data_IF_708720879499
#
_entry.id   IF_708720879499
#
_cell.length_a   1.000
_cell.length_b   1.000
_cell.length_c   1.000
_cell.angle_alpha   90.00
_cell.angle_beta   90.00
_cell.angle_gamma   90.00
#
_symmetry.space_group_name_H-M   'P 1'
#
loop_
_entity.id
_entity.type
_entity.pdbx_description
1 polymer ?
#
# COMPACT_ATOMS: atom_id res chain seq x y z
N UNK A 1 -9.26 -2.54 23.86
CA UNK A 1 -9.36 -1.20 25.03
C UNK A 1 -10.19 -0.27 24.37
N UNK A 2 -11.46 -0.03 24.05
CA UNK A 2 -11.86 1.22 23.30
C UNK A 2 -11.71 2.52 24.40
N UNK A 3 -11.44 4.06 23.48
CA UNK A 3 -11.55 4.73 24.65
C UNK A 3 -12.64 5.14 24.95
N UNK A 4 -13.00 5.49 26.11
CA UNK A 4 -14.44 6.63 26.07
C UNK A 4 -15.75 7.14 25.77
N UNK A 5 -14.67 7.75 23.93
CA UNK A 5 -15.06 8.55 23.84
C UNK A 5 -14.85 10.07 24.02
N UNK A 6 -14.80 10.21 25.39
CA UNK A 6 -14.20 11.15 25.90
C UNK A 6 -12.90 11.79 26.09
N UNK A 7 -11.69 10.51 25.77
CA UNK A 7 -10.37 10.83 25.77
C UNK A 7 -9.73 11.21 24.34
N UNK A 8 -8.50 11.62 24.51
CA UNK A 8 -8.09 11.90 23.19
C UNK A 8 -7.83 10.46 23.09
N UNK A 9 -7.15 10.62 21.81
CA UNK A 9 -6.76 9.46 21.11
C UNK A 9 -5.95 9.32 19.76
N UNK A 10 -4.86 8.33 19.80
CA UNK A 10 -4.46 7.63 18.33
C UNK A 10 -4.72 6.63 18.19
N UNK A 11 -5.19 6.45 16.64
CA UNK A 11 -5.52 4.86 16.42
C UNK A 11 -4.66 4.72 15.10
N UNK A 12 -4.08 3.47 14.94
CA UNK A 12 -3.30 3.35 13.70
C UNK A 12 -3.91 2.08 13.16
N UNK A 13 -3.76 2.38 11.48
CA UNK A 13 -4.41 1.19 11.06
C UNK A 13 -3.07 0.84 9.99
N UNK A 14 -3.11 -0.52 10.00
CA UNK A 14 -2.31 -1.26 9.17
C UNK A 14 -2.70 -1.40 7.80
N UNK A 15 -2.49 -0.46 6.96
CA UNK A 15 -3.23 -0.64 5.84
C UNK A 15 -3.93 0.95 5.29
N UNK A 16 -4.72 0.60 4.54
CA UNK A 16 -5.45 2.32 4.31
C UNK A 16 -6.97 2.32 3.87
N UNK A 17 -7.85 2.63 4.24
CA UNK A 17 -9.39 2.57 4.70
C UNK A 17 -9.51 3.64 3.66
N UNK A 18 -10.69 3.56 2.71
CA UNK A 18 -11.40 4.44 1.51
C UNK A 18 -12.90 4.29 1.38
N UNK A 19 -13.95 4.90 1.64
CA UNK A 19 -15.10 4.68 0.69
C UNK A 19 -15.63 2.66 1.17
N UNK A 20 -14.71 2.43 2.71
CA UNK A 20 -15.28 1.51 3.54
C UNK A 20 -14.70 0.16 2.70
N UNK A 21 -13.45 0.18 1.86
CA UNK A 21 -12.94 -0.37 1.32
C UNK A 21 -11.62 -0.19 2.01
N UNK A 22 -10.79 -1.18 2.15
CA UNK A 22 -9.44 -1.70 3.06
C UNK A 22 -8.71 -1.99 1.64
N UNK A 23 -7.22 -1.48 1.74
CA UNK A 23 -6.02 -1.69 1.07
C UNK A 23 -4.81 -2.22 1.93
N UNK A 24 -4.29 -3.22 2.02
CA UNK A 24 -4.86 -4.20 0.69
C UNK A 24 -5.71 -4.89 1.49
N UNK A 25 -6.62 -6.10 0.76
CA UNK A 25 -7.69 -6.58 1.24
C UNK A 25 -7.40 -7.76 2.39
N UNK A 26 -8.20 -8.15 2.61
CA UNK A 26 -8.10 -9.46 3.81
C UNK A 26 -7.30 -10.48 3.19
N UNK A 27 -7.71 -11.13 1.95
CA UNK A 27 -7.24 -12.06 1.25
C UNK A 27 -5.39 -11.99 1.12
N UNK A 28 -5.12 -10.61 1.18
CA UNK A 28 -3.71 -10.23 0.33
C UNK A 28 -2.57 -9.65 2.18
N UNK A 29 -3.21 -9.68 3.00
CA UNK A 29 -2.59 -8.95 4.00
C UNK A 29 -2.58 -10.58 5.20
N UNK A 30 -1.23 -10.26 5.88
CA UNK A 30 -0.37 -11.02 6.73
C UNK A 30 -1.91 -11.07 8.11
N UNK A 31 -2.55 -10.21 8.54
CA UNK A 31 -3.53 -9.98 9.47
C UNK A 31 -5.36 -10.32 8.57
N UNK A 32 -5.86 -11.24 8.61
CA UNK A 32 -6.65 -11.53 7.81
C UNK A 32 -8.14 -10.59 8.59
N UNK A 33 -7.93 -9.89 8.98
CA UNK A 33 -9.15 -9.21 9.84
C UNK A 33 -9.12 -7.93 10.14
N UNK A 34 -10.31 -6.85 9.48
CA UNK A 34 -9.82 -5.25 9.36
C UNK A 34 -9.77 -5.33 11.26
N UNK A 35 -10.10 -6.13 11.95
CA UNK A 35 -9.98 -5.42 13.52
C UNK A 35 -8.77 -5.58 14.17
N UNK A 36 -8.09 -6.79 13.32
CA UNK A 36 -6.99 -6.98 13.97
C UNK A 36 -5.37 -6.16 13.73
N UNK A 37 -5.74 -4.87 12.15
CA UNK A 37 -5.02 -4.20 11.70
C UNK A 37 -5.11 -2.88 12.48
N UNK A 38 -5.91 -2.69 13.38
CA UNK A 38 -6.54 -1.43 14.38
C UNK A 38 -5.90 -1.74 15.44
N UNK A 39 -4.99 -0.74 15.64
CA UNK A 39 -4.48 -0.50 17.41
C UNK A 39 -4.88 1.02 17.99
N UNK A 40 -5.64 1.31 18.58
CA UNK A 40 -5.80 2.43 19.38
C UNK A 40 -4.94 2.19 20.88
N UNK A 41 -4.79 3.92 20.85
CA UNK A 41 -4.29 3.97 22.56
C UNK A 41 -4.92 5.61 22.96
N UNK A 42 -5.39 5.69 24.31
CA UNK A 42 -5.82 6.43 25.16
C UNK A 42 -4.92 7.42 25.88
N UNK A 43 -4.54 8.51 26.26
CA UNK A 43 -3.52 8.97 27.07
C UNK A 43 -2.76 8.20 27.54
N UNK A 44 -1.98 7.29 26.39
CA UNK A 44 -0.58 7.04 26.73
C UNK A 44 0.73 8.07 26.41
N UNK A 45 1.92 8.02 27.11
CA UNK A 45 2.82 8.81 26.81
C UNK A 45 3.71 8.21 25.62
N UNK A 46 4.50 7.00 25.48
CA UNK A 46 5.06 6.30 24.68
C UNK A 46 4.78 4.89 23.99
N UNK A 47 4.24 4.41 23.04
CA UNK A 47 4.10 3.42 22.30
C UNK A 47 4.62 3.17 21.22
N UNK A 48 4.89 1.83 20.48
CA UNK A 48 5.71 1.44 19.45
C UNK A 48 4.49 0.86 18.50
N UNK A 49 4.24 1.15 17.01
CA UNK A 49 3.37 0.33 16.61
C UNK A 49 4.23 0.36 14.96
N UNK A 50 4.14 -1.17 14.48
CA UNK A 50 4.77 -1.51 13.26
C UNK A 50 3.91 -2.00 12.86
N UNK A 51 4.18 -1.67 11.25
CA UNK A 51 2.76 -1.80 10.15
C UNK A 51 3.64 -2.94 9.08
N UNK A 52 2.40 -4.11 8.98
CA UNK A 52 3.48 -5.34 7.90
C UNK A 52 2.82 -4.62 6.61
N UNK A 53 2.74 -3.51 6.14
CA UNK A 53 2.40 -2.77 5.16
C UNK A 53 3.73 -1.66 5.22
N UNK A 54 3.33 -0.99 3.47
CA UNK A 54 4.36 0.47 3.40
C UNK A 54 3.25 1.29 3.57
N UNK A 55 2.24 1.49 4.16
CA UNK A 55 1.44 2.44 4.63
C UNK A 55 0.40 2.08 5.81
N UNK A 56 0.14 3.32 6.36
CA UNK A 56 -0.29 3.51 7.61
C UNK A 56 -1.37 4.63 7.56
N UNK A 57 -2.49 4.26 7.80
CA UNK A 57 -3.23 5.45 8.06
C UNK A 57 -3.67 5.88 9.89
N UNK A 58 -3.55 6.99 9.64
CA UNK A 58 -3.63 7.22 11.37
C UNK A 58 -4.85 8.31 11.54
N UNK A 59 -5.68 7.93 12.67
CA UNK A 59 -6.57 8.91 13.09
C UNK A 59 -6.49 9.28 14.47
N UNK A 60 -6.86 10.39 14.59
CA UNK A 60 -6.87 11.63 16.37
C UNK A 60 -7.94 12.22 16.18
N UNK A 61 -7.85 12.07 17.66
CA UNK A 61 -9.03 13.37 18.26
C UNK A 61 -7.90 13.53 19.44
N UNK A 62 -7.95 15.04 19.68
CA UNK A 62 -7.08 15.79 20.50
C UNK A 62 -8.18 16.48 21.52
N UNK A 63 -8.39 16.27 22.91
CA UNK A 63 -9.41 17.39 23.34
C UNK A 63 -9.49 18.80 23.51
N UNK A 64 -8.43 18.76 24.22
CA UNK A 64 -7.68 20.21 24.55
C UNK A 64 -7.01 20.82 23.89
N UNK A 65 -7.28 22.42 23.73
CA UNK A 65 -6.61 23.13 22.58
C UNK A 65 -4.97 23.22 23.72
N UNK A 66 -4.70 23.89 22.76
CA UNK A 66 -3.07 23.64 22.96
C UNK A 66 -2.27 22.44 23.01
N UNK A 67 -2.84 21.40 23.26
CA UNK A 67 -2.21 19.48 23.40
C UNK A 67 -1.97 19.06 21.87
N UNK A 68 -1.17 18.24 21.70
CA UNK A 68 -0.75 17.29 20.68
C UNK A 68 -0.39 16.17 21.04
N UNK A 69 0.20 15.72 19.85
CA UNK A 69 1.23 14.67 19.39
C UNK A 69 2.33 14.90 18.78
N UNK A 70 3.77 13.93 19.08
CA UNK A 70 4.49 14.03 18.09
C UNK A 70 4.63 12.49 17.69
N UNK A 71 5.21 11.81 16.98
CA UNK A 71 5.12 11.06 16.03
C UNK A 71 6.93 10.75 15.30
N UNK A 72 7.62 10.26 15.37
CA UNK A 72 8.98 9.54 15.01
C UNK A 72 8.92 8.01 14.50
N UNK A 73 8.99 8.54 13.20
CA UNK A 73 8.61 7.38 12.15
C UNK A 73 10.23 7.06 11.70
N UNK A 74 10.43 5.30 11.49
CA UNK A 74 11.54 5.35 10.79
C UNK A 74 10.87 4.31 9.74
N UNK A 75 11.52 3.97 8.68
CA UNK A 75 11.33 2.95 7.56
C UNK A 75 11.92 1.67 7.60
N UNK A 76 11.48 0.74 7.54
CA UNK A 76 12.11 -0.63 7.98
C UNK A 76 12.32 -1.65 6.59
N UNK A 77 13.22 -2.19 6.34
CA UNK A 77 13.52 -2.70 4.46
C UNK A 77 12.47 -4.24 4.73
N UNK A 78 11.20 -3.72 4.03
CA UNK A 78 10.30 -4.98 3.84
C UNK A 78 11.42 -6.00 2.81
N UNK A 79 11.08 -6.80 3.80
CA UNK A 79 12.01 -8.69 2.98
C UNK A 79 10.91 -9.39 2.11
N UNK A 80 9.59 -9.42 2.17
CA UNK A 80 8.28 -9.78 1.79
C UNK A 80 8.23 -8.76 0.49
N UNK A 81 8.51 -8.11 -0.38
CA UNK A 81 8.16 -6.85 -1.42
C UNK A 81 6.98 -7.27 -2.27
N UNK A 82 6.17 -8.22 -1.98
CA UNK A 82 5.13 -8.79 -2.99
C UNK A 82 4.19 -7.41 -2.86
N UNK A 83 3.79 -6.92 -1.49
CA UNK A 83 2.70 -6.05 -2.30
C UNK A 83 3.04 -4.74 -2.31
N UNK A 84 3.20 -3.16 -2.78
CA UNK A 84 3.91 -1.92 -2.93
C UNK A 84 3.10 -1.42 -3.64
N UNK A 85 2.66 -0.42 -2.39
CA UNK A 85 2.06 1.45 -2.78
C UNK A 85 3.16 1.81 -2.93
N UNK A 86 3.55 2.28 -3.84
CA UNK A 86 4.05 3.72 -4.49
C UNK A 86 3.28 4.28 -4.52
N UNK A 87 4.21 5.71 -4.61
CA UNK A 87 3.93 7.44 -4.04
C UNK A 87 4.63 7.87 -5.51
N UNK A 88 4.05 8.16 -6.41
CA UNK A 88 4.58 8.97 -7.47
C UNK A 88 4.98 10.16 -7.01
N UNK A 89 6.46 10.43 -7.12
CA UNK A 89 6.75 12.16 -6.74
C UNK A 89 6.04 12.85 -7.74
N UNK A 90 5.82 14.08 -7.32
CA UNK A 90 5.21 14.86 -8.34
C UNK A 90 6.41 15.68 -9.11
N UNK A 91 6.79 14.52 -10.34
CA UNK A 91 7.48 14.85 -11.57
C UNK A 91 6.82 14.64 -12.78
N UNK A 92 5.67 15.21 -12.93
CA UNK A 92 4.67 15.96 -14.03
C UNK A 92 6.04 15.37 -15.57
N UNK A 93 7.08 15.11 -15.56
CA UNK A 93 7.66 15.20 -16.82
C UNK A 93 8.98 14.32 -16.65
N UNK A 94 8.84 13.50 -15.90
CA UNK A 94 9.97 12.04 -15.79
C UNK A 94 9.36 11.06 -15.70
N UNK A 95 9.67 10.45 -16.71
CA UNK A 95 9.52 8.84 -16.95
C UNK A 95 9.94 8.16 -15.56
N UNK A 96 8.97 6.83 -14.91
CA UNK A 96 9.56 6.40 -13.67
C UNK A 96 9.24 4.75 -14.11
N UNK A 97 10.32 4.04 -13.79
CA UNK A 97 10.40 2.30 -13.86
C UNK A 97 10.00 2.16 -12.87
N UNK A 98 9.24 1.39 -12.56
CA UNK A 98 9.04 0.19 -11.65
C UNK A 98 9.48 -1.45 -11.61
N UNK A 99 10.33 -2.07 -11.05
CA UNK A 99 10.83 -3.42 -11.15
C UNK A 99 10.16 -4.34 -10.23
N UNK A 100 8.96 -4.97 -10.50
CA UNK A 100 8.77 -5.76 -9.30
C UNK A 100 9.72 -7.52 -9.78
N UNK A 101 9.40 -7.63 -8.44
CA UNK A 101 10.36 -9.26 -8.34
C UNK A 101 9.45 -10.12 -7.34
N UNK A 102 8.99 -11.39 -7.64
CA UNK A 102 8.56 -11.89 -7.10
C UNK A 102 9.95 -12.65 -5.60
N UNK A 103 9.82 -12.68 -4.44
CA UNK A 103 10.53 -12.70 -3.40
C UNK A 103 10.42 -13.93 -3.02
N UNK A 104 11.49 -15.27 -3.15
CA UNK A 104 10.93 -16.39 -2.21
C UNK A 104 9.73 -17.68 -2.77
N UNK A 105 8.62 -16.78 -2.95
CA UNK A 105 7.54 -17.71 -3.25
C UNK A 105 6.49 -17.27 -4.58
N UNK A 106 5.85 -18.54 -5.38
CA UNK A 106 4.73 -17.89 -6.54
C UNK A 106 3.58 -17.15 -5.58
N UNK A 107 3.52 -15.91 -5.68
CA UNK A 107 2.64 -15.13 -5.22
C UNK A 107 1.81 -14.44 -6.29
N UNK A 108 0.48 -14.07 -5.78
CA UNK A 108 -0.13 -13.11 -6.53
C UNK A 108 0.44 -11.94 -5.38
N UNK A 109 0.80 -11.12 -6.37
CA UNK A 109 1.48 -9.60 -5.75
C UNK A 109 0.69 -8.38 -6.37
N UNK A 110 0.36 -7.53 -5.57
CA UNK A 110 -0.36 -5.86 -5.85
C UNK A 110 0.60 -5.23 -6.18
N UNK A 111 0.26 -4.29 -6.94
CA UNK A 111 1.30 -3.04 -7.26
C UNK A 111 0.14 -1.82 -7.39
N UNK A 112 0.03 -0.70 -6.60
CA UNK A 112 -0.87 0.29 -6.12
C UNK A 112 -0.07 1.19 -6.40
N UNK A 113 -0.64 2.15 -7.72
CA UNK A 113 0.71 3.75 -7.92
C UNK A 113 -0.68 4.65 -7.41
N UNK A 114 -0.37 5.52 -6.30
CA UNK A 114 -1.12 6.79 -5.56
C UNK A 114 -0.38 7.77 -5.80
N UNK A 115 -1.18 8.71 -6.73
CA UNK A 115 -0.93 10.18 -6.85
C UNK A 115 -2.24 10.77 -6.32
N UNK A 116 -1.52 12.09 -5.67
CA UNK A 116 -2.32 13.30 -5.36
C UNK A 116 -3.16 13.71 -6.67
N UNK A 117 -4.65 13.77 -6.71
CA UNK A 117 -4.96 14.09 -7.94
C UNK A 117 -4.97 16.11 -7.57
N UNK A 118 -3.86 16.67 -8.48
CA UNK A 118 -3.29 17.62 -8.27
C UNK A 118 -3.82 19.17 -8.83
N UNK A 119 -4.42 19.88 -8.29
CA UNK A 119 -4.88 21.49 -8.09
C UNK A 119 -6.26 21.45 -9.51
N UNK A 120 -7.07 22.62 -8.67
CA UNK A 120 -8.50 22.39 -8.29
C UNK A 120 -9.35 23.00 -9.45
N UNK A 121 -9.01 23.65 -10.33
CA UNK A 121 -9.49 24.70 -11.50
C UNK A 121 -9.22 24.38 -12.54
N UNK A 122 -8.89 22.97 -13.19
CA UNK A 122 -8.94 22.52 -14.91
C UNK A 122 -8.74 21.46 -14.94
N UNK A 123 -8.05 20.62 -13.63
CA UNK A 123 -7.89 19.08 -14.08
C UNK A 123 -8.22 17.99 -13.83
N UNK A 124 -8.90 17.21 -14.96
CA UNK A 124 -9.77 16.16 -14.92
C UNK A 124 -8.45 15.16 -14.23
N UNK A 125 -8.95 13.86 -14.01
CA UNK A 125 -8.12 13.03 -13.35
C UNK A 125 -7.16 12.40 -14.02
N UNK A 126 -6.17 11.70 -13.36
CA UNK A 126 -5.28 10.77 -13.77
C UNK A 126 -5.26 9.97 -14.66
N UNK A 127 -4.95 10.16 -16.29
CA UNK A 127 -4.50 8.93 -17.23
C UNK A 127 -3.36 8.67 -17.39
N UNK A 128 -3.28 7.19 -17.08
CA UNK A 128 -2.32 6.70 -16.90
C UNK A 128 -1.34 5.92 -18.34
N UNK A 129 -0.53 6.19 -18.43
CA UNK A 129 0.26 5.60 -19.67
C UNK A 129 1.49 4.67 -19.70
N UNK A 130 1.42 3.67 -20.08
CA UNK A 130 2.57 2.78 -20.27
C UNK A 130 3.58 2.53 -21.08
N UNK A 131 4.27 3.31 -20.83
CA UNK A 131 5.21 3.63 -22.21
C UNK A 131 5.75 2.49 -22.90
N UNK A 132 5.94 1.65 -21.77
CA UNK A 132 6.52 0.13 -22.14
C UNK A 132 6.78 -0.52 -20.87
N UNK A 133 6.47 -1.92 -21.23
CA UNK A 133 5.84 -3.09 -20.23
C UNK A 133 6.92 -4.43 -21.01
N UNK A 134 6.93 -5.04 -20.20
CA UNK A 134 8.07 -6.64 -20.43
C UNK A 134 8.00 -7.12 -19.49
N UNK A 135 7.60 -8.30 -19.59
CA UNK A 135 7.01 -9.17 -18.57
C UNK A 135 8.56 -10.56 -18.80
N UNK A 136 9.49 -10.55 -17.86
CA UNK A 136 10.60 -11.43 -17.80
C UNK A 136 10.26 -12.62 -17.11
N UNK A 137 8.85 -13.54 -17.47
CA UNK A 137 8.64 -15.08 -17.09
C UNK A 137 8.91 -16.18 -17.89
N UNK A 138 8.99 -15.75 -19.28
CA UNK A 138 9.95 -16.84 -19.95
C UNK A 138 11.02 -17.68 -19.40
N UNK A 139 10.44 -18.60 -19.04
CA UNK A 139 11.65 -19.47 -19.70
C UNK A 139 10.94 -19.84 -20.73
N UNK A 140 12.31 -20.36 -21.73
CA UNK A 140 12.20 -20.30 -22.91
C UNK A 140 11.38 -21.98 -23.72
N UNK A 141 9.76 -22.28 -22.36
CA UNK A 141 9.57 -23.47 -22.88
C UNK A 141 7.79 -22.94 -23.79
N UNK A 142 7.50 -21.76 -23.22
CA UNK A 142 6.00 -21.52 -23.82
C UNK A 142 6.08 -21.08 -25.00
N UNK A 143 7.20 -20.92 -25.81
CA UNK A 143 7.32 -20.50 -27.47
C UNK A 143 7.22 -22.11 -28.26
N UNK A 144 7.97 -22.85 -27.23
CA UNK A 144 8.12 -24.52 -28.01
C UNK A 144 6.46 -25.57 -28.19
N UNK A 145 5.57 -25.26 -27.02
CA UNK A 145 4.42 -25.59 -26.88
C UNK A 145 3.57 -25.32 -28.61
N UNK A 146 3.74 -23.67 -28.54
CA UNK A 146 2.82 -23.21 -29.74
C UNK A 146 3.12 -23.68 -31.26
N UNK A 147 4.94 -23.67 -31.34
CA UNK A 147 4.92 -24.58 -32.55
C UNK A 147 5.02 -25.97 -32.88
N UNK A 148 4.15 -27.01 -31.57
CA UNK A 148 4.47 -28.16 -31.52
C UNK A 148 2.71 -28.15 -31.76
N UNK A 149 2.12 -27.58 -32.02
CA UNK A 149 0.19 -27.52 -31.93
C UNK A 149 0.01 -26.82 -33.40
N UNK A 150 1.26 -26.52 -33.96
CA UNK A 150 0.89 -25.99 -35.41
C UNK A 150 1.69 -26.83 -36.45
N UNK A 151 2.28 -28.57 -35.76
CA UNK A 151 2.70 -28.60 -37.13
C UNK A 151 1.54 -30.00 -37.03
N UNK A 152 0.54 -29.93 -36.84
CA UNK A 152 -0.21 -30.81 -36.59
C UNK A 152 -1.96 -30.78 -37.68
N UNK A 153 -2.42 -29.77 -37.84
CA UNK A 153 -2.73 -29.47 -39.08
C UNK A 153 -2.54 -29.72 -40.33
#
# INVERSE_FOLDING_TARGET
>A
MFCDGTDSYIKFFDGWIHNNETWPSDENHYKKSHDKRMEMMCGRKEHYFQSDQNIIQIFYKIKDSGRGFRIKFQFQKNKNRCNMIVRTRDQTLTEQTFVMRPYKRKAICTFLVIDWPWNRQTFTGMIFRINKMRINDQRDECIAERNAVKQND
#
